data_IF_286007957785
#
_entry.id   IF_286007957785
#
_cell.length_a   1.000
_cell.length_b   1.000
_cell.length_c   1.000
_cell.angle_alpha   90.00
_cell.angle_beta   90.00
_cell.angle_gamma   90.00
#
_symmetry.space_group_name_H-M   'P 1'
#
loop_
_entity.id
_entity.type
_entity.pdbx_description
1 polymer ?
#
# COMPACT_ATOMS: atom_id res chain seq x y z
N UNK A 1 -12.85 -3.20 -7.93
CA UNK A 1 -13.34 -3.62 -6.60
C UNK A 1 -13.35 -2.09 -5.52
N UNK A 2 -13.87 -2.37 -4.37
CA UNK A 2 -13.49 -0.95 -3.54
C UNK A 2 -13.05 -2.28 -1.90
N UNK A 3 -11.59 -2.37 -1.88
CA UNK A 3 -11.43 -2.87 -0.47
C UNK A 3 -11.06 -1.55 0.85
N UNK A 4 -12.02 -1.96 2.13
CA UNK A 4 -11.94 -1.56 3.31
C UNK A 4 -11.15 -2.30 4.19
N UNK A 5 -10.05 -1.57 4.95
CA UNK A 5 -9.85 -2.53 5.98
C UNK A 5 -9.17 -1.44 7.48
N UNK A 6 -10.29 -2.02 8.43
CA UNK A 6 -9.85 -1.44 9.82
C UNK A 6 -8.68 -1.65 9.92
N UNK A 7 -7.39 -0.74 10.57
CA UNK A 7 -6.34 -1.05 10.79
C UNK A 7 -6.00 -0.11 11.94
N UNK A 8 -5.44 -1.14 13.32
CA UNK A 8 -4.37 -0.16 14.29
C UNK A 8 -3.33 -0.57 14.33
N UNK A 9 -2.05 0.09 14.91
CA UNK A 9 -0.67 -0.34 15.03
C UNK A 9 -0.25 -0.10 16.27
N UNK A 10 1.12 -0.41 16.73
CA UNK A 10 1.66 -0.02 17.81
C UNK A 10 2.74 0.99 17.74
N UNK A 11 3.22 1.30 18.34
CA UNK A 11 4.54 2.04 18.30
C UNK A 11 5.95 1.83 17.70
N UNK A 12 6.25 2.19 16.79
CA UNK A 12 7.25 1.78 15.91
C UNK A 12 7.13 0.80 14.66
N UNK A 13 5.16 0.51 14.64
CA UNK A 13 5.02 -0.62 13.65
C UNK A 13 5.47 -0.75 12.21
N UNK A 14 5.48 -1.25 11.47
CA UNK A 14 5.30 -1.68 9.94
C UNK A 14 4.47 -2.59 9.56
N UNK A 15 3.64 -2.10 8.70
CA UNK A 15 2.32 -3.14 7.98
C UNK A 15 2.49 -2.84 6.16
N UNK A 16 0.95 -3.22 6.02
CA UNK A 16 0.88 -2.95 4.69
C UNK A 16 -0.25 -3.59 4.15
N UNK A 17 -1.07 -3.33 3.59
CA UNK A 17 -2.34 -3.74 2.84
C UNK A 17 -1.82 -3.99 1.22
N UNK A 18 -1.62 -4.90 0.71
CA UNK A 18 -0.82 -5.35 -0.76
C UNK A 18 -1.96 -5.70 -1.62
N UNK A 19 -2.28 -5.47 -2.88
CA UNK A 19 -3.31 -6.16 -3.92
C UNK A 19 -2.28 -5.89 -5.36
N UNK A 20 -3.32 -6.90 -6.18
CA UNK A 20 -2.72 -7.36 -7.52
C UNK A 20 -1.31 -8.13 -6.63
N UNK A 21 -1.21 -8.65 -5.76
CA UNK A 21 0.01 -9.38 -5.27
C UNK A 21 0.29 -11.00 -6.09
N UNK A 22 0.99 -10.79 -6.96
CA UNK A 22 1.55 -12.51 -7.88
C UNK A 22 2.51 -13.12 -6.49
N UNK A 23 1.55 -14.63 -6.27
CA UNK A 23 2.55 -15.28 -5.15
C UNK A 23 3.85 -15.83 -6.47
N UNK A 24 3.38 -16.12 -7.50
CA UNK A 24 3.86 -16.54 -8.21
C UNK A 24 5.54 -16.13 -8.62
N UNK A 25 5.48 -14.67 -8.20
CA UNK A 25 6.67 -13.19 -8.89
C UNK A 25 8.08 -13.80 -7.95
N UNK A 26 7.38 -13.90 -6.70
CA UNK A 26 8.58 -14.21 -5.16
C UNK A 26 8.42 -15.36 -5.04
N UNK A 27 9.64 -16.48 -5.00
CA UNK A 27 9.81 -17.58 -4.52
C UNK A 27 10.83 -17.63 -3.16
N UNK A 28 10.55 -16.80 -2.74
CA UNK A 28 11.83 -16.40 -1.86
C UNK A 28 11.49 -16.02 -0.69
N UNK A 29 11.82 -16.40 0.71
CA UNK A 29 11.36 -15.64 2.12
C UNK A 29 11.09 -14.09 2.05
N UNK A 30 10.10 -13.78 2.24
CA UNK A 30 9.90 -12.37 3.11
C UNK A 30 8.89 -11.37 1.94
N UNK A 31 9.04 -11.74 0.91
CA UNK A 31 7.71 -10.52 0.81
C UNK A 31 7.09 -11.05 -0.69
N UNK A 32 5.88 -10.66 -0.64
CA UNK A 32 4.70 -10.92 -1.68
C UNK A 32 4.72 -10.07 -2.35
N UNK A 33 4.97 -9.87 -3.83
CA UNK A 33 5.22 -8.86 -4.64
C UNK A 33 3.73 -8.27 -5.42
N UNK A 34 3.41 -7.56 -5.08
CA UNK A 34 1.84 -6.59 -5.25
C UNK A 34 2.22 -4.59 -4.99
N UNK A 35 1.44 -4.17 -5.88
CA UNK A 35 1.34 -2.55 -5.11
C UNK A 35 0.63 -2.76 -3.96
N UNK A 36 1.17 -1.63 -2.89
CA UNK A 36 0.82 -1.82 -1.24
C UNK A 36 0.79 -0.62 -1.05
N UNK A 37 -1.05 -0.45 -0.10
CA UNK A 37 -0.89 0.77 0.93
C UNK A 37 0.02 0.17 2.05
N UNK A 38 0.80 1.24 2.20
CA UNK A 38 1.93 1.21 3.18
C UNK A 38 1.06 1.76 4.26
N UNK A 39 1.27 0.58 5.68
CA UNK A 39 0.72 1.16 7.22
C UNK A 39 2.50 0.50 7.95
N UNK A 40 2.58 2.53 8.62
CA UNK A 40 3.65 2.44 9.07
C UNK A 40 3.53 3.44 10.52
N UNK A 41 4.27 3.34 11.42
CA UNK A 41 4.01 4.60 12.03
C UNK A 41 5.62 5.92 11.57
N UNK A 42 4.94 6.77 11.01
CA UNK A 42 5.79 7.76 10.15
C UNK A 42 6.88 8.46 11.17
N UNK A 43 6.78 8.09 12.92
CA UNK A 43 7.79 8.90 13.70
C UNK A 43 8.58 8.18 14.43
N UNK A 44 8.26 7.08 14.29
CA UNK A 44 9.30 5.85 14.76
C UNK A 44 9.99 4.75 14.24
N UNK A 45 9.14 4.47 13.13
CA UNK A 45 10.20 3.36 12.65
C UNK A 45 10.84 3.86 11.34
N UNK A 46 12.11 3.32 10.89
CA UNK A 46 13.54 3.26 10.49
C UNK A 46 13.19 3.71 9.06
N UNK A 47 11.89 3.20 8.36
CA UNK A 47 11.69 2.63 6.81
C UNK A 47 10.85 4.30 6.48
N UNK A 48 10.57 5.11 7.51
CA UNK A 48 9.83 6.31 7.41
C UNK A 48 10.60 7.46 6.51
N UNK A 49 12.29 7.65 6.77
CA UNK A 49 13.04 8.01 6.20
C UNK A 49 13.75 7.79 5.31
N UNK A 50 13.44 6.47 4.56
CA UNK A 50 14.11 5.99 3.59
C UNK A 50 13.22 6.26 2.35
N UNK A 51 13.50 5.87 1.00
CA UNK A 51 13.02 6.04 -0.41
C UNK A 51 12.82 7.72 -0.57
N UNK A 52 12.01 7.78 -1.84
CA UNK A 52 11.78 9.40 -2.27
C UNK A 52 11.06 10.09 -1.79
N UNK A 53 11.06 11.46 -0.80
CA UNK A 53 10.13 12.39 -0.82
C UNK A 53 9.12 12.15 0.27
N UNK A 54 9.56 10.76 1.00
CA UNK A 54 8.33 9.88 2.04
C UNK A 54 7.27 9.24 1.21
N UNK A 55 7.59 8.35 -0.40
CA UNK A 55 7.15 7.35 -0.57
C UNK A 55 7.38 6.14 0.30
N UNK A 56 7.71 6.04 1.33
CA UNK A 56 7.36 4.80 2.47
C UNK A 56 6.46 5.01 3.55
N UNK A 57 5.93 6.26 3.54
CA UNK A 57 5.03 6.70 4.77
C UNK A 57 3.54 6.10 4.62
N UNK A 58 2.59 5.82 5.61
CA UNK A 58 1.36 5.85 6.18
C UNK A 58 0.59 6.32 5.11
N UNK A 59 0.14 5.66 4.09
CA UNK A 59 -0.64 5.95 2.91
C UNK A 59 -0.19 5.74 1.84
N UNK A 60 0.78 5.87 1.59
CA UNK A 60 1.84 5.87 0.69
C UNK A 60 1.01 4.53 -0.23
N UNK A 61 1.37 4.57 -1.55
CA UNK A 61 1.92 3.64 -2.68
C UNK A 61 3.35 3.43 -2.51
N UNK A 62 3.69 2.58 -1.32
CA UNK A 62 4.68 1.73 -1.06
C UNK A 62 5.91 2.30 -2.31
N UNK A 63 7.37 2.76 -1.96
CA UNK A 63 8.31 3.09 -2.50
C UNK A 63 7.95 4.05 -3.63
N UNK A 64 7.19 4.01 -3.86
CA UNK A 64 6.48 4.93 -5.68
C UNK A 64 6.06 6.16 -5.38
N UNK A 65 5.01 5.87 -4.55
CA UNK A 65 4.23 7.42 -4.57
C UNK A 65 3.99 7.98 -3.25
N UNK A 66 4.76 9.15 -2.77
CA UNK A 66 4.27 9.55 -1.37
C UNK A 66 2.91 9.75 -1.41
N UNK A 67 2.02 9.61 -0.09
CA UNK A 67 0.84 10.36 0.29
C UNK A 67 1.13 11.65 1.22
N UNK A 68 0.44 12.44 1.25
CA UNK A 68 0.40 14.04 2.12
C UNK A 68 1.28 13.46 3.35
N UNK A 69 1.49 14.58 3.75
CA UNK A 69 2.38 14.72 5.05
C UNK A 69 1.10 15.09 6.28
N UNK A 70 0.52 15.55 5.84
CA UNK A 70 -1.17 16.27 7.06
C UNK A 70 -2.23 14.94 6.50
N UNK A 71 -2.48 13.89 7.39
CA UNK A 71 -3.39 12.99 6.71
C UNK A 71 -3.93 12.41 8.25
N UNK A 72 -5.32 12.31 7.83
CA UNK A 72 -6.17 11.69 9.27
C UNK A 72 -6.00 10.82 9.72
N UNK A 73 -5.15 10.62 10.60
CA UNK A 73 -4.42 9.06 10.91
C UNK A 73 -4.43 9.34 12.59
N UNK A 74 -4.86 8.66 13.32
CA UNK A 74 -4.97 8.62 15.06
C UNK A 74 -4.58 7.47 15.21
N UNK A 75 -3.26 7.44 15.64
CA UNK A 75 -2.32 6.76 16.54
C UNK A 75 -2.80 5.65 17.64
N UNK A 76 -3.89 6.19 18.12
CA UNK A 76 -4.70 5.41 19.28
C UNK A 76 -5.45 4.45 19.03
N UNK A 77 -6.44 4.72 17.65
CA UNK A 77 -7.17 3.96 17.66
C UNK A 77 -7.01 3.27 15.99
N UNK A 78 -8.39 2.51 15.71
CA UNK A 78 -8.88 2.22 14.44
C UNK A 78 -8.67 3.35 13.54
N UNK A 79 -7.64 3.04 12.47
CA UNK A 79 -8.48 3.78 11.17
C UNK A 79 -8.60 2.87 10.07
N UNK A 80 -9.80 3.85 9.18
CA UNK A 80 -9.96 2.59 8.12
C UNK A 80 -9.42 3.17 6.66
N UNK A 81 -8.45 2.08 6.27
CA UNK A 81 -8.02 2.14 5.34
C UNK A 81 -9.22 2.10 3.96
N UNK A 82 -8.71 2.58 2.67
CA UNK A 82 -9.52 2.47 1.55
C UNK A 82 -9.02 2.46 0.47
N UNK A 83 -9.31 1.29 -0.43
CA UNK A 83 -8.63 0.99 -1.78
C UNK A 83 -9.63 0.92 -2.76
N UNK A 84 -9.25 1.95 -3.56
CA UNK A 84 -10.42 1.94 -4.64
C UNK A 84 -10.08 1.65 -6.08
N UNK A 85 -10.06 0.42 -6.37
CA UNK A 85 -9.38 0.23 -8.43
C UNK A 85 -10.82 -0.10 -9.09
N UNK A 86 -10.59 0.98 -10.25
CA UNK A 86 -11.85 0.60 -11.02
C UNK A 86 -10.82 0.73 -12.81
N UNK A 87 -10.47 0.03 -13.61
CA UNK A 87 -9.88 -0.60 -14.46
C UNK A 87 -8.15 -0.45 -13.88
N UNK A 88 -7.45 0.42 -14.45
CA UNK A 88 -5.89 0.71 -14.30
C UNK A 88 -5.95 2.23 -13.27
N UNK A 89 -7.30 2.57 -12.63
CA UNK A 89 -7.43 3.89 -12.22
C UNK A 89 -7.20 3.34 -10.28
N UNK A 90 -6.79 3.54 -9.56
CA UNK A 90 -6.44 3.36 -8.19
C UNK A 90 -6.11 4.73 -7.77
N UNK A 91 -7.01 4.34 -6.14
CA UNK A 91 -7.42 5.69 -5.21
C UNK A 91 -6.71 4.80 -3.99
N UNK A 92 -5.94 5.82 -2.94
CA UNK A 92 -5.79 5.13 -1.92
C UNK A 92 -6.66 6.34 -0.53
N UNK A 93 -7.15 5.64 0.12
CA UNK A 93 -7.44 6.69 0.85
C UNK A 93 -7.58 6.27 2.74
N UNK A 94 -7.53 7.40 3.50
CA UNK A 94 -7.48 6.90 4.88
C UNK A 94 -8.88 7.75 5.50
N UNK A 95 -9.63 7.17 6.52
CA UNK A 95 -10.34 7.91 7.13
C UNK A 95 -11.47 8.52 6.68
N UNK A 96 -11.74 8.08 5.19
CA UNK A 96 -12.74 9.25 4.15
C UNK A 96 -12.03 10.02 3.80
N UNK A 97 -10.58 10.06 3.54
CA UNK A 97 -9.88 11.50 3.17
C UNK A 97 -8.99 10.84 1.69
N UNK A 98 -9.33 10.96 0.90
CA UNK A 98 -7.84 10.52 -0.76
C UNK A 98 -7.01 11.33 -0.31
N UNK A 99 -5.65 10.67 -0.14
CA UNK A 99 -4.34 10.40 -0.09
C UNK A 99 -3.87 10.47 -1.31
N UNK A 100 -4.13 9.48 -2.44
CA UNK A 100 -3.38 9.68 -3.52
C UNK A 100 -4.35 9.42 -4.88
N UNK A 101 -3.91 9.18 -5.74
CA UNK A 101 -4.80 8.40 -7.02
C UNK A 101 -3.77 8.18 -8.21
N UNK A 102 -3.34 7.56 -8.89
CA UNK A 102 -2.95 7.06 -9.93
C UNK A 102 -3.37 5.74 -10.79
N UNK A 103 -3.03 6.34 -12.28
CA UNK A 103 -3.01 5.06 -12.93
C UNK A 103 -2.02 4.12 -13.45
N UNK A 104 -2.15 3.10 -13.78
CA UNK A 104 -1.59 1.27 -13.81
C UNK A 104 -1.35 1.44 -15.31
N UNK A 105 -0.02 0.53 -16.13
CA UNK A 105 -0.10 0.02 -17.04
C UNK A 105 0.06 1.52 -18.33
N UNK A 106 0.51 2.53 -18.06
CA UNK A 106 1.09 3.49 -18.97
C UNK A 106 2.40 4.03 -18.60
N UNK A 107 2.83 4.53 -19.54
CA UNK A 107 4.19 5.27 -19.28
C UNK A 107 4.82 6.06 -18.05
N UNK A 108 4.02 6.80 -17.48
CA UNK A 108 4.32 6.92 -16.20
C UNK A 108 4.35 6.36 -15.45
N UNK A 109 3.64 5.35 -15.18
CA UNK A 109 3.54 4.08 -14.47
C UNK A 109 5.24 3.51 -14.66
N UNK A 110 5.35 2.78 -15.84
CA UNK A 110 6.33 1.80 -16.00
C UNK A 110 8.00 2.89 -15.33
N UNK A 111 8.03 4.47 -15.71
CA UNK A 111 8.83 5.47 -15.58
C UNK A 111 9.16 5.27 -13.93
N UNK A 112 7.67 5.48 -12.77
CA UNK A 112 7.96 5.01 -11.72
C UNK A 112 8.42 3.76 -11.33
N UNK A 113 7.85 2.80 -11.30
CA UNK A 113 8.18 1.54 -11.03
C UNK A 113 10.14 1.16 -11.71
N UNK A 114 10.53 1.95 -12.58
CA UNK A 114 12.09 2.20 -13.27
C UNK A 114 12.70 2.46 -12.12
N UNK A 115 12.36 3.47 -11.49
CA UNK A 115 12.74 4.42 -10.19
C UNK A 115 12.91 3.52 -8.66
N UNK A 116 11.80 2.82 -8.78
CA UNK A 116 12.06 2.21 -7.70
C UNK A 116 12.66 0.68 -6.82
N UNK A 117 12.56 0.39 -5.79
CA UNK A 117 12.44 -0.89 -5.79
C UNK A 117 12.45 -2.14 -6.48
N UNK A 118 11.37 -1.87 -6.71
CA UNK A 118 10.65 -3.07 -8.10
C UNK A 118 11.20 -3.00 -9.51
N UNK A 119 12.23 -2.19 -10.00
CA UNK A 119 12.49 -2.22 -10.88
C UNK A 119 12.89 -3.36 -11.47
N UNK A 120 13.35 -4.37 -11.03
CA UNK A 120 13.93 -5.90 -11.53
C UNK A 120 12.51 -6.49 -11.74
N UNK A 121 10.96 -6.34 -11.64
CA UNK A 121 10.09 -7.09 -11.26
C UNK A 121 9.38 -6.93 -12.42
N UNK A 122 9.18 -7.92 -13.78
CA UNK A 122 8.79 -7.55 -14.89
C UNK A 122 7.03 -7.48 -14.72
N UNK A 123 6.68 -6.48 -15.01
CA UNK A 123 5.25 -6.02 -15.37
C UNK A 123 4.86 -6.00 -13.79
N UNK A 124 5.10 -5.26 -13.00
CA UNK A 124 4.99 -5.01 -11.10
C UNK A 124 3.62 -4.30 -11.45
N UNK A 125 2.98 -4.72 -10.76
CA UNK A 125 1.61 -3.89 -10.85
C UNK A 125 0.47 -3.92 -11.86
N UNK A 126 1.12 -4.29 -12.72
CA UNK A 126 0.33 -4.32 -14.45
C UNK A 126 -0.77 -5.49 -14.20
N UNK A 127 -0.67 -7.00 -14.02
CA UNK A 127 -1.62 -7.78 -13.85
C UNK A 127 -3.20 -6.90 -13.72
N UNK A 128 -4.12 -7.84 -14.50
CA UNK A 128 -5.46 -7.30 -13.97
C UNK A 128 -6.07 -8.01 -12.80
N UNK A 129 -5.51 -8.97 -12.44
CA UNK A 129 -5.83 -10.45 -10.93
C UNK A 129 -4.39 -9.90 -10.47
N UNK A 130 -5.33 -10.26 -9.08
CA UNK A 130 -4.10 -11.04 -7.96
C UNK A 130 -4.54 -11.18 -6.77
N UNK A 131 -4.09 -11.27 -5.72
CA UNK A 131 -4.35 -11.29 -4.25
C UNK A 131 -4.19 -10.10 -3.58
N UNK A 132 -5.05 -10.45 -2.79
CA UNK A 132 -5.18 -9.44 -1.42
C UNK A 132 -4.22 -9.87 -0.17
N UNK A 133 -3.27 -9.42 0.50
CA UNK A 133 -2.39 -9.48 1.42
C UNK A 133 -2.47 -8.69 2.87
N UNK A 134 -2.75 -8.86 3.37
CA UNK A 134 -2.42 -8.33 4.94
C UNK A 134 -0.73 -9.19 5.38
N UNK A 135 -0.03 -7.66 5.46
CA UNK A 135 1.18 -7.69 5.61
C UNK A 135 1.45 -7.92 7.53
N UNK A 136 2.28 -9.06 7.37
CA UNK A 136 2.95 -9.14 9.21
C UNK A 136 4.55 -8.40 8.31
N UNK A 137 5.04 -8.07 9.25
CA UNK A 137 6.60 -7.56 8.99
C UNK A 137 7.14 -8.02 10.47
N UNK A 138 6.54 -8.77 11.64
CA UNK A 138 7.40 -8.87 12.94
C UNK A 138 6.65 -7.87 13.72
N UNK A 139 5.77 -6.83 13.81
CA UNK A 139 5.06 -5.54 14.80
C UNK A 139 4.23 -6.31 15.00
N UNK A 140 3.20 -6.09 16.21
CA UNK A 140 2.13 -5.88 16.71
C UNK A 140 0.75 -5.33 15.90
N UNK A 141 -0.07 -5.57 15.00
CA UNK A 141 -0.89 -4.74 14.07
C UNK A 141 -1.55 -5.34 14.05
N UNK A 142 -3.34 -5.06 14.42
CA UNK A 142 -4.57 -5.26 14.33
C UNK A 142 -5.56 -4.75 12.76
N UNK A 143 -6.05 -6.20 12.65
CA UNK A 143 -6.55 -5.83 11.37
C UNK A 143 -8.94 -6.10 12.10
N UNK A 144 -9.68 -5.73 11.45
CA UNK A 144 -10.61 -5.78 11.14
C UNK A 144 -11.90 -4.81 10.23
N UNK A 145 -13.05 -5.50 10.16
CA UNK A 145 -14.09 -4.98 9.31
C UNK A 145 -13.38 -5.19 7.69
N UNK A 146 -12.42 -6.34 7.49
CA UNK A 146 -12.23 -6.25 6.01
C UNK A 146 -13.37 -6.71 5.07
N UNK A 147 -13.54 -6.32 4.40
CA UNK A 147 -14.80 -5.65 3.27
C UNK A 147 -13.94 -5.44 2.19
N UNK A 148 -14.73 -6.51 0.62
CA UNK A 148 -14.60 -6.00 -0.44
C UNK A 148 -15.76 -5.95 -1.13
N UNK A 149 -15.63 -4.81 -1.86
CA UNK A 149 -17.07 -4.91 -3.19
C UNK A 149 -16.53 -4.78 -4.19
N UNK A 150 -16.94 -5.92 -5.74
CA UNK A 150 -16.21 -6.02 -6.74
C UNK A 150 -17.38 -4.58 -7.23
N UNK A 151 -16.92 -3.68 -7.89
CA UNK A 151 -17.14 -2.91 -8.99
C UNK A 151 -17.73 -3.83 -10.62
N UNK A 152 -18.81 -3.72 -10.59
CA UNK A 152 -19.67 -3.90 -12.34
C UNK A 152 -19.35 -2.92 -13.17
#
# INVERSE_FOLDING_TARGET
FILKVDFKITEGANSGIKYFVNPNMNKGAGSAIGCEFQILDDDKHPDAKLGVKGNRKLGSLYDLIPAPKNKPFNKKEFNTATIIVKGNHVEHWLNGVKLIEYDRNNDMWNALVAYSKYKNWPNFGNPEEGNILLQDHGDEVWFKNVKIKELK
#
